data_IF_091118600002
#
_entry.id   IF_091118600002
#
_cell.length_a   1.000
_cell.length_b   1.000
_cell.length_c   1.000
_cell.angle_alpha   90.00
_cell.angle_beta   90.00
_cell.angle_gamma   90.00
#
_symmetry.space_group_name_H-M   'P 1'
#
loop_
_entity.id
_entity.type
_entity.pdbx_description
1 polymer ?
#
# COMPACT_ATOMS: atom_id res chain seq x y z
N UNK A 1 3.37 -4.80 -12.20
CA UNK A 1 2.82 -3.25 -11.39
C UNK A 1 3.87 -2.75 -12.55
N UNK A 2 3.16 -1.41 -13.29
CA UNK A 2 3.83 -0.71 -13.87
C UNK A 2 4.94 0.21 -13.29
N UNK A 3 5.34 -0.32 -12.08
CA UNK A 3 6.39 0.48 -11.43
C UNK A 3 8.08 -0.79 -11.24
N UNK A 4 7.66 -2.15 -12.37
CA UNK A 4 8.43 -3.08 -12.16
C UNK A 4 9.29 -3.12 -13.69
N UNK A 5 8.69 -2.04 -14.50
CA UNK A 5 8.94 -1.75 -15.56
C UNK A 5 9.78 -0.71 -16.21
N UNK A 6 10.51 -0.64 -16.96
CA UNK A 6 11.11 0.52 -17.53
C UNK A 6 10.21 1.93 -18.21
N UNK A 7 10.32 2.85 -17.81
CA UNK A 7 9.89 4.09 -18.07
C UNK A 7 9.72 3.85 -19.64
N UNK A 8 8.57 4.30 -20.36
CA UNK A 8 8.97 5.00 -21.85
C UNK A 8 8.13 4.24 -22.60
N UNK A 9 8.08 2.82 -22.43
CA UNK A 9 7.63 1.99 -23.59
C UNK A 9 6.01 1.02 -22.94
N UNK A 10 5.36 1.66 -22.80
CA UNK A 10 4.24 1.04 -22.20
C UNK A 10 2.99 1.33 -23.09
N UNK A 11 1.67 0.10 -23.18
CA UNK A 11 0.69 0.52 -23.90
C UNK A 11 -0.21 1.61 -23.06
N UNK A 12 -1.23 2.38 -23.90
CA UNK A 12 -2.35 3.01 -23.18
C UNK A 12 -3.19 2.75 -21.70
N UNK A 13 -3.31 1.49 -21.60
CA UNK A 13 -4.00 0.93 -21.06
C UNK A 13 -2.77 0.77 -19.05
N UNK A 14 -1.53 0.51 -19.62
CA UNK A 14 -0.81 0.64 -18.64
C UNK A 14 -0.78 2.05 -17.98
N UNK A 15 -0.50 3.19 -18.87
CA UNK A 15 -0.59 4.50 -18.16
C UNK A 15 -1.60 4.96 -17.67
N UNK A 16 -2.68 4.43 -18.01
CA UNK A 16 -3.98 4.70 -16.94
C UNK A 16 -4.11 3.90 -15.85
N UNK A 17 -3.32 2.95 -15.74
CA UNK A 17 -3.44 2.00 -14.69
C UNK A 17 -2.13 2.45 -13.66
N UNK A 18 -1.30 3.65 -13.97
CA UNK A 18 -0.10 3.96 -13.36
C UNK A 18 -0.85 5.49 -13.17
N UNK A 19 -1.89 5.87 -12.93
CA UNK A 19 -2.56 7.56 -12.78
C UNK A 19 -3.01 7.60 -11.39
N UNK A 20 -2.44 7.77 -10.44
CA UNK A 20 -3.03 7.92 -8.82
C UNK A 20 -3.68 9.05 -8.47
N UNK A 21 -4.83 8.76 -7.52
CA UNK A 21 -5.97 9.64 -6.87
C UNK A 21 -5.79 9.64 -5.26
N UNK A 22 -5.09 11.09 -5.23
CA UNK A 22 -5.36 11.48 -3.50
C UNK A 22 -6.13 11.87 -2.84
N UNK A 23 -6.18 11.64 -1.56
CA UNK A 23 -7.44 12.40 -0.65
C UNK A 23 -6.71 12.23 0.26
N UNK A 24 -5.82 13.68 0.91
CA UNK A 24 -5.30 13.62 2.00
C UNK A 24 -6.18 13.73 3.26
N UNK A 25 -7.38 14.58 2.99
CA UNK A 25 -8.11 14.47 4.25
C UNK A 25 -9.12 13.10 4.46
N UNK A 26 -8.93 11.93 3.64
CA UNK A 26 -9.47 10.62 4.54
C UNK A 26 -8.49 10.10 5.41
N UNK A 27 -6.95 10.36 4.15
CA UNK A 27 -6.08 9.85 5.36
C UNK A 27 -6.31 10.68 6.72
N UNK A 28 -6.12 12.17 7.01
CA UNK A 28 -6.20 12.59 8.07
C UNK A 28 -7.29 11.98 9.05
N UNK A 29 -8.78 11.54 8.49
CA UNK A 29 -9.52 11.27 9.15
C UNK A 29 -9.31 9.44 9.93
N UNK A 30 -8.61 8.92 8.98
CA UNK A 30 -8.07 7.73 9.24
C UNK A 30 -6.81 7.92 10.48
N UNK A 31 -5.91 8.34 10.67
CA UNK A 31 -5.45 9.31 11.43
C UNK A 31 -5.93 9.74 12.63
N UNK A 32 -6.86 10.22 12.83
CA UNK A 32 -7.03 10.98 14.11
C UNK A 32 -8.35 9.25 15.27
N UNK A 33 -8.44 8.54 13.64
CA UNK A 33 -8.72 7.03 14.24
C UNK A 33 -7.45 6.29 15.26
N UNK A 34 -6.42 6.52 14.36
CA UNK A 34 -5.35 5.39 15.03
C UNK A 34 -4.70 6.19 16.09
N UNK A 35 -4.95 7.77 16.11
CA UNK A 35 -4.23 8.45 17.45
C UNK A 35 -5.50 8.50 18.78
N UNK A 36 -7.17 8.07 18.62
CA UNK A 36 -7.60 7.74 19.70
C UNK A 36 -7.46 6.21 19.78
N UNK A 37 -7.23 5.64 18.83
CA UNK A 37 -6.63 4.14 19.25
C UNK A 37 -5.44 3.98 20.46
N UNK A 38 -4.46 4.40 19.37
CA UNK A 38 -3.46 4.38 20.73
C UNK A 38 -2.83 5.53 22.20
N UNK A 39 -4.16 6.28 22.07
CA UNK A 39 -4.23 7.61 23.33
C UNK A 39 -5.21 6.66 24.37
N UNK A 40 -5.33 5.42 23.77
CA UNK A 40 -5.97 4.82 24.67
C UNK A 40 -5.07 3.66 25.67
N UNK A 41 -3.93 4.03 25.55
CA UNK A 41 -2.57 2.84 26.29
C UNK A 41 -3.13 1.46 26.20
N UNK A 42 -3.06 1.31 27.34
CA UNK A 42 -3.44 -0.09 27.91
C UNK A 42 -4.80 -0.76 27.17
N UNK A 43 -5.79 0.04 26.61
CA UNK A 43 -6.77 -0.23 26.55
C UNK A 43 -7.04 -0.14 24.54
N UNK A 44 -6.04 0.09 23.74
CA UNK A 44 -5.92 0.63 22.59
C UNK A 44 -6.14 -0.79 21.69
N UNK A 45 -7.41 -0.95 21.27
CA UNK A 45 -8.17 -2.01 20.70
C UNK A 45 -7.85 -2.42 19.66
N UNK A 46 -6.46 -1.86 18.88
CA UNK A 46 -5.85 -2.28 17.36
C UNK A 46 -5.10 -3.61 18.23
N UNK A 47 -4.87 -4.34 17.50
CA UNK A 47 -4.09 -5.49 17.94
C UNK A 47 -3.12 -5.52 16.88
N UNK A 48 -3.70 -5.33 15.80
CA UNK A 48 -2.16 -5.45 14.14
C UNK A 48 -3.18 -4.78 13.37
N UNK A 49 -2.27 -3.26 12.58
CA UNK A 49 -2.48 -2.68 11.47
C UNK A 49 -1.50 -2.37 10.28
N UNK A 50 -1.85 -2.74 9.26
CA UNK A 50 -0.91 -2.71 8.23
C UNK A 50 -1.60 -1.46 7.39
N UNK A 51 -0.39 -1.21 6.19
CA UNK A 51 -0.86 -0.18 5.13
C UNK A 51 -1.92 -0.92 3.87
N UNK A 52 -2.81 -0.30 3.04
CA UNK A 52 -2.62 -0.85 2.23
C UNK A 52 -2.40 0.23 0.80
N UNK A 53 -1.06 -0.60 0.32
CA UNK A 53 -0.62 -0.26 -0.60
C UNK A 53 -0.66 -0.83 -1.96
N UNK A 54 0.93 -1.13 -2.92
CA UNK A 54 0.91 -2.37 -3.50
C UNK A 54 0.01 -3.39 -3.89
N UNK A 55 -1.00 -3.96 -4.54
CA UNK A 55 -1.92 -5.01 -4.88
C UNK A 55 -2.73 -5.14 -3.84
N UNK A 56 -3.42 -4.23 -3.43
CA UNK A 56 -3.94 -3.72 -2.16
C UNK A 56 -4.61 -4.08 -0.98
N UNK A 57 -5.75 -4.87 -1.26
CA UNK A 57 -6.63 -5.65 0.01
C UNK A 57 -5.88 -7.54 -0.73
N UNK A 58 -5.60 -7.50 -1.78
CA UNK A 58 -4.97 -9.08 -2.03
C UNK A 58 -3.38 -9.68 -1.63
N UNK A 59 -2.81 -8.30 -1.20
CA UNK A 59 -1.39 -8.01 -0.37
C UNK A 59 -1.72 -7.80 0.97
N UNK A 60 -2.15 -6.48 1.42
CA UNK A 60 -2.49 -6.42 2.88
C UNK A 60 -3.40 -7.46 3.69
N UNK A 61 -4.33 -7.83 3.53
CA UNK A 61 -5.25 -8.56 4.01
C UNK A 61 -4.69 -10.34 4.28
N UNK A 62 -4.21 -11.11 3.29
CA UNK A 62 -3.14 -12.17 3.42
C UNK A 62 -2.24 -11.63 4.21
N UNK A 63 -1.34 -10.95 4.02
CA UNK A 63 0.20 -10.47 5.13
C UNK A 63 -0.25 -10.28 6.70
N UNK A 64 -1.33 -9.58 6.73
CA UNK A 64 -1.87 -9.34 8.52
C UNK A 64 -1.86 -10.69 9.05
N UNK A 65 -2.86 -11.30 8.35
CA UNK A 65 -3.52 -12.85 9.06
C UNK A 65 -1.70 -14.00 9.03
N UNK A 66 -1.24 -13.44 7.93
CA UNK A 66 0.02 -14.53 8.14
C UNK A 66 1.16 -14.03 9.14
N UNK A 67 1.26 -12.64 9.56
CA UNK A 67 1.98 -11.88 10.67
C UNK A 67 1.65 -12.38 11.88
N UNK A 68 0.20 -11.91 11.61
CA UNK A 68 -0.35 -12.56 13.14
C UNK A 68 -0.52 -14.54 13.61
N UNK A 69 0.11 -14.76 12.57
CA UNK A 69 0.43 -16.04 12.63
C UNK A 69 -1.45 -16.87 12.91
N UNK A 70 -1.97 -16.73 11.77
CA UNK A 70 -3.87 -17.36 11.37
C UNK A 70 -4.02 -16.90 9.76
N UNK A 71 -5.11 -17.89 9.40
CA UNK A 71 -5.44 -17.46 8.22
C UNK A 71 -7.38 -16.45 8.37
N UNK A 72 -7.73 -16.50 7.07
CA UNK A 72 -8.73 -15.59 7.05
C UNK A 72 -9.55 -16.11 6.31
N UNK A 73 -10.93 -15.55 6.77
CA UNK A 73 -12.16 -15.64 5.82
C UNK A 73 -12.67 -14.00 6.11
N UNK A 74 -12.88 -14.04 4.59
CA UNK A 74 -13.60 -12.22 4.40
C UNK A 74 -14.59 -12.64 3.26
N UNK A 75 -15.55 -11.55 3.10
CA UNK A 75 -16.67 -11.10 2.53
C UNK A 75 -16.16 -10.14 1.31
N UNK A 76 -16.13 -10.47 0.28
CA UNK A 76 -15.81 -9.75 -0.91
C UNK A 76 -16.93 -8.20 -0.87
N UNK A 77 -18.66 -8.78 -0.62
CA UNK A 77 -19.64 -7.57 -0.65
C UNK A 77 -19.59 -6.83 0.42
N UNK A 78 -18.89 -6.93 1.55
CA UNK A 78 -18.55 -6.12 3.00
C UNK A 78 -17.68 -5.05 2.44
N UNK A 79 -16.96 -4.81 1.96
CA UNK A 79 -15.73 -4.43 1.49
C UNK A 79 -16.59 -3.05 0.79
N UNK A 80 -16.32 -1.34 1.17
CA UNK A 80 -16.92 -0.40 1.03
C UNK A 80 -16.41 -0.06 -0.83
N UNK A 81 -16.95 -0.02 -1.67
CA UNK A 81 -16.51 0.33 -2.87
C UNK A 81 -17.58 1.35 -3.13
N UNK A 82 -17.06 2.43 -4.51
CA UNK A 82 -17.39 3.22 -5.28
C UNK A 82 -18.59 3.15 -6.00
N UNK A 83 -17.67 2.14 -6.53
CA UNK A 83 -18.24 1.61 -8.40
C UNK A 83 -18.82 0.12 -7.89
N UNK A 84 -20.09 0.17 -8.52
CA UNK A 84 -20.87 -1.07 -8.35
C UNK A 84 -20.55 -2.25 -9.26
N UNK A 85 -19.66 -1.90 -10.06
CA UNK A 85 -19.66 -2.54 -11.27
C UNK A 85 -18.41 -3.76 -11.31
N UNK A 86 -17.71 -3.03 -10.44
CA UNK A 86 -16.25 -3.96 -10.44
C UNK A 86 -16.36 -5.07 -9.89
N UNK A 87 -15.23 -6.24 -10.80
CA UNK A 87 -15.44 -7.67 -10.49
C UNK A 87 -14.24 -7.74 -8.75
N UNK A 88 -14.54 -9.22 -9.01
CA UNK A 88 -13.84 -9.63 -7.81
C UNK A 88 -12.59 -9.02 -7.75
N UNK A 89 -11.64 -9.39 -8.19
CA UNK A 89 -10.10 -9.10 -8.49
C UNK A 89 -9.69 -7.55 -8.66
N UNK A 90 -10.83 -6.99 -9.54
CA UNK A 90 -10.74 -5.40 -9.16
C UNK A 90 -11.38 -4.50 -7.76
N UNK A 91 -12.35 -5.65 -7.04
CA UNK A 91 -12.42 -4.76 -5.88
C UNK A 91 -11.33 -5.52 -5.00
N UNK A 92 -10.66 -6.54 -5.05
CA UNK A 92 -9.07 -6.84 -4.14
C UNK A 92 -8.02 -6.82 -4.43
N UNK A 93 -7.52 -6.31 -5.83
CA UNK A 93 -6.50 -5.58 -6.38
C UNK A 93 -6.69 -4.23 -6.40
N UNK A 94 -7.42 -3.27 -6.11
CA UNK A 94 -7.21 -2.06 -7.04
C UNK A 94 -6.28 -1.51 -5.71
N UNK A 95 -5.39 -0.61 -5.84
CA UNK A 95 -4.72 0.10 -5.23
C UNK A 95 -5.38 1.96 -4.66
N UNK A 96 -6.63 1.39 -4.77
CA UNK A 96 -7.13 2.88 -4.03
C UNK A 96 -6.67 3.53 -2.67
N UNK A 97 -5.93 4.44 -2.58
CA UNK A 97 -5.34 5.01 -1.63
C UNK A 97 -5.94 5.59 -0.49
N UNK A 98 -5.55 5.71 1.03
CA UNK A 98 -6.09 5.71 1.83
C UNK A 98 -6.74 4.75 2.91
N UNK A 99 -6.37 3.59 2.09
CA UNK A 99 -7.15 2.43 3.05
C UNK A 99 -5.73 1.99 4.14
N UNK A 100 -6.71 1.60 5.24
CA UNK A 100 -5.55 0.59 6.48
C UNK A 100 -6.50 -0.28 6.76
N UNK A 101 -6.02 -2.12 6.97
CA UNK A 101 -6.43 -3.03 7.62
C UNK A 101 -6.28 -3.45 8.94
N UNK A 102 -6.85 -3.63 9.81
CA UNK A 102 -6.79 -3.76 11.45
C UNK A 102 -7.16 -5.12 11.71
N UNK A 103 -6.56 -5.66 12.71
CA UNK A 103 -7.05 -6.59 13.64
C UNK A 103 -7.69 -6.08 14.88
N UNK A 104 -8.78 -5.65 14.99
CA UNK A 104 -8.98 -5.55 16.17
C UNK A 104 -10.52 -6.94 17.00
N UNK A 105 -9.64 -6.98 18.67
CA UNK A 105 -10.96 -8.47 18.99
C UNK A 105 -12.34 -7.70 19.45
N UNK A 106 -13.62 -8.82 18.81
CA UNK A 106 -14.40 -8.66 18.68
C UNK A 106 -15.08 -7.74 19.95
N UNK A 107 -14.78 -7.63 21.31
CA UNK A 107 -14.98 -7.18 22.45
C UNK A 107 -14.96 -5.75 22.58
N UNK A 108 -13.90 -5.11 21.21
CA UNK A 108 -13.77 -3.70 21.03
C UNK A 108 -14.06 -2.99 20.21
N UNK A 109 -15.23 -3.85 19.16
CA UNK A 109 -15.95 -3.43 18.01
C UNK A 109 -16.58 -1.90 18.57
N UNK A 110 -17.31 -2.29 19.78
CA UNK A 110 -18.33 -1.06 19.60
C UNK A 110 -17.35 0.12 20.41
N UNK A 111 -16.58 0.12 20.67
CA UNK A 111 -15.88 0.85 21.32
C UNK A 111 -14.79 1.87 20.32
N UNK A 112 -14.32 0.98 18.99
CA UNK A 112 -14.06 1.27 17.73
C UNK A 112 -14.76 2.04 16.89
N UNK A 113 -16.33 1.37 16.95
CA UNK A 113 -17.26 2.16 15.93
C UNK A 113 -17.39 3.82 16.64
N UNK A 114 -17.73 4.08 17.96
CA UNK A 114 -17.83 5.29 18.25
C UNK A 114 -16.46 6.21 17.84
N UNK A 115 -15.20 5.51 18.18
CA UNK A 115 -14.05 6.51 17.47
C UNK A 115 -14.45 6.58 16.32
N UNK A 116 -14.30 5.89 15.06
CA UNK A 116 -14.79 5.76 14.01
C UNK A 116 -16.03 7.08 13.30
N UNK A 117 -16.84 6.94 14.10
CA UNK A 117 -18.48 7.77 14.12
C UNK A 117 -18.01 9.28 14.36
N UNK A 118 -17.05 9.34 15.59
CA UNK A 118 -16.80 10.66 15.81
C UNK A 118 -15.72 11.35 14.79
N UNK A 119 -14.83 10.49 14.29
CA UNK A 119 -14.30 11.28 13.64
C UNK A 119 -14.18 11.29 11.58
N UNK A 120 -15.82 10.62 11.57
CA UNK A 120 -16.12 10.09 10.68
C UNK A 120 -15.51 9.31 9.66
N UNK A 121 -14.37 8.42 9.97
CA UNK A 121 -13.62 7.68 9.44
C UNK A 121 -14.51 6.51 9.11
N UNK A 122 -15.37 6.09 7.60
CA UNK A 122 -15.75 5.21 7.44
C UNK A 122 -14.65 3.88 7.64
N UNK A 123 -15.13 3.00 8.28
CA UNK A 123 -14.95 1.57 8.10
C UNK A 123 -15.75 0.10 7.73
N UNK A 124 -14.86 -1.02 7.61
CA UNK A 124 -16.32 -2.00 7.64
C UNK A 124 -15.67 -3.21 8.09
N UNK A 125 -16.11 -4.04 8.94
CA UNK A 125 -15.74 -5.14 9.07
C UNK A 125 -15.85 -6.12 7.91
N UNK A 126 -14.90 -6.99 7.34
CA UNK A 126 -14.62 -7.43 5.98
C UNK A 126 -14.34 -8.81 6.31
N UNK A 127 -14.39 -9.37 7.49
CA UNK A 127 -14.02 -11.04 7.63
C UNK A 127 -13.58 -10.83 9.11
N UNK A 128 -13.21 -12.21 9.72
CA UNK A 128 -12.44 -13.19 10.57
C UNK A 128 -11.45 -13.57 10.20
N UNK A 129 -10.03 -13.32 11.45
CA UNK A 129 -8.74 -14.70 11.60
C UNK A 129 -9.39 -15.92 11.79
N UNK A 130 -8.85 -16.83 11.29
CA UNK A 130 -8.89 -18.53 11.81
C UNK A 130 -8.11 -19.07 11.99
N UNK A 131 -7.84 -20.07 12.83
CA UNK A 131 -6.51 -20.94 13.22
C UNK A 131 -6.45 -22.04 11.43
N UNK A 132 -7.26 -22.45 11.16
CA UNK A 132 -6.72 -22.83 9.61
C UNK A 132 -6.12 -21.88 9.04
N UNK A 133 -5.17 -22.01 8.46
CA UNK A 133 -4.21 -21.64 7.46
C UNK A 133 -4.33 -21.29 6.13
N UNK A 134 -5.56 -21.08 5.89
CA UNK A 134 -6.15 -21.04 4.70
C UNK A 134 -6.98 -19.09 4.50
N UNK A 135 -6.74 -18.74 2.92
CA UNK A 135 -7.50 -17.48 2.58
C UNK A 135 -8.66 -18.00 2.24
N UNK A 136 -9.87 -17.94 2.49
CA UNK A 136 -11.26 -17.44 2.15
C UNK A 136 -11.69 -16.44 1.52
N UNK A 137 -12.03 -16.15 0.54
CA UNK A 137 -12.45 -14.55 0.16
C UNK A 137 -14.07 -15.46 -0.53
N UNK A 138 -15.72 -15.08 0.26
CA UNK A 138 -16.84 -15.43 -0.43
C UNK A 138 -17.38 -14.22 -0.79
N UNK A 139 -18.29 -14.34 -2.23
CA UNK A 139 -19.04 -13.43 -2.88
C UNK A 139 -20.44 -13.95 -2.81
N UNK A 140 -20.81 -13.05 -2.06
CA UNK A 140 -22.50 -12.95 -1.45
C UNK A 140 -23.17 -13.14 -2.79
N UNK A 141 -22.90 -12.06 -3.69
CA UNK A 141 -23.84 -11.85 -5.08
C UNK A 141 -23.71 -12.89 -6.01
N UNK A 142 -22.36 -13.55 -6.06
CA UNK A 142 -22.24 -14.91 -6.87
C UNK A 142 -22.86 -16.07 -6.46
N UNK A 143 -22.43 -16.00 -4.90
CA UNK A 143 -23.06 -17.27 -4.06
C UNK A 143 -21.56 -18.20 -4.32
N UNK A 144 -20.50 -17.76 -4.51
CA UNK A 144 -18.97 -18.47 -4.57
C UNK A 144 -17.65 -17.94 -3.98
N UNK A 145 -16.62 -18.86 -4.14
CA UNK A 145 -15.52 -18.28 -3.64
C UNK A 145 -14.58 -18.08 -4.39
N UNK A 146 -14.56 -16.55 -4.50
CA UNK A 146 -13.30 -16.20 -5.61
C UNK A 146 -11.41 -16.47 -5.51
N UNK A 147 -11.70 -16.60 -3.78
CA UNK A 147 -10.44 -17.12 -3.40
C UNK A 147 -10.59 -18.20 -2.41
N UNK A 148 -10.14 -19.52 -2.57
CA UNK A 148 -10.07 -20.20 -1.63
C UNK A 148 -8.99 -21.21 -1.64
N UNK A 149 -7.58 -20.69 -0.92
CA UNK A 149 -6.16 -20.73 -1.62
C UNK A 149 -5.50 -21.48 0.25
N UNK A 150 -4.50 -22.49 0.54
CA UNK A 150 -3.44 -22.31 1.39
C UNK A 150 -2.61 -21.07 1.58
N UNK A 151 -2.46 -20.80 2.66
CA UNK A 151 -1.29 -20.22 3.06
C UNK A 151 -0.04 -20.25 2.19
N UNK A 152 0.63 -21.26 2.30
CA UNK A 152 1.73 -22.07 1.91
C UNK A 152 1.79 -21.68 0.31
N UNK A 153 0.68 -21.84 -0.17
CA UNK A 153 0.74 -22.20 -1.63
C UNK A 153 0.50 -20.26 -2.21
N UNK A 154 0.08 -19.83 -1.69
CA UNK A 154 -0.03 -18.22 -1.88
C UNK A 154 1.89 -17.65 -1.90
N UNK A 155 1.92 -17.79 -0.30
CA UNK A 155 3.19 -16.99 0.25
C UNK A 155 4.50 -18.39 -0.36
N UNK A 156 4.25 -19.06 -1.32
CA UNK A 156 5.10 -19.83 -1.62
C UNK A 156 6.12 -19.09 -1.94
N UNK A 157 7.37 -20.01 -1.76
CA UNK A 157 8.92 -19.05 -1.88
C UNK A 157 9.19 -19.58 -3.58
N UNK A 158 9.82 -19.22 -4.45
CA UNK A 158 10.21 -19.69 -5.34
C UNK A 158 11.86 -19.39 -5.23
N UNK A 159 12.74 -20.07 -6.05
CA UNK A 159 14.56 -20.22 -5.47
C UNK A 159 15.14 -18.83 -5.54
N UNK A 160 15.68 -18.85 -4.90
CA UNK A 160 16.19 -17.51 -4.60
C UNK A 160 17.16 -16.90 -6.49
N UNK A 161 16.92 -15.61 -6.59
CA UNK A 161 17.21 -15.06 -7.40
C UNK A 161 18.77 -14.64 -7.72
N UNK A 162 19.96 -15.98 -8.06
CA UNK A 162 21.25 -15.69 -8.23
C UNK A 162 21.33 -14.41 -9.38
N UNK A 163 21.97 -13.48 -8.91
CA UNK A 163 22.54 -12.30 -10.04
C UNK A 163 23.78 -12.58 -10.36
N UNK A 164 24.50 -12.68 -11.66
CA UNK A 164 26.63 -13.00 -11.73
C UNK A 164 26.41 -11.31 -12.11
N UNK A 165 27.10 -10.34 -11.64
CA UNK A 165 27.45 -9.31 -11.95
C UNK A 165 28.69 -9.22 -12.37
N UNK A 166 29.52 -8.42 -13.13
CA UNK A 166 30.59 -7.54 -13.33
C UNK A 166 30.69 -6.26 -12.87
N UNK A 167 31.78 -5.97 -12.35
CA UNK A 167 32.38 -4.76 -11.67
C UNK A 167 32.68 -3.66 -13.12
N UNK A 168 31.80 -2.77 -13.30
CA UNK A 168 32.08 -1.95 -14.46
C UNK A 168 33.20 -0.69 -13.57
N UNK A 169 33.86 -0.96 -14.56
CA UNK A 169 35.31 0.64 -13.87
C UNK A 169 34.82 1.96 -14.60
N UNK A 170 34.21 2.95 -14.43
CA UNK A 170 34.18 4.15 -14.82
C UNK A 170 35.24 4.78 -14.69
N UNK A 171 36.16 5.32 -15.96
CA UNK A 171 37.17 6.28 -16.24
C UNK A 171 36.85 7.12 -16.52
N UNK A 172 36.60 8.30 -15.16
CA UNK A 172 36.53 9.82 -15.51
C UNK A 172 37.62 10.39 -15.88
N UNK A 173 37.56 11.34 -16.95
CA UNK A 173 38.68 12.02 -17.55
C UNK A 173 39.08 12.85 -16.51
N UNK A 174 40.10 13.49 -16.73
CA UNK A 174 41.15 14.71 -15.30
C UNK A 174 39.94 16.15 -15.80
N UNK A 175 39.39 16.96 -14.37
CA UNK A 175 38.85 17.82 -14.68
C UNK A 175 39.32 19.01 -15.03
N UNK A 176 39.41 18.99 -16.02
CA UNK A 176 40.16 20.66 -16.71
C UNK A 176 39.46 21.98 -15.98
N UNK A 177 40.01 22.69 -15.12
CA UNK A 177 39.61 23.41 -14.64
C UNK A 177 39.96 25.11 -15.19
N UNK A 178 41.44 24.99 -15.99
CA UNK A 178 41.65 26.19 -16.68
C UNK A 178 40.85 26.74 -18.23
N UNK A 179 39.73 26.37 -18.41
CA UNK A 179 38.98 27.42 -19.14
C UNK A 179 37.82 27.83 -18.54
N UNK A 180 37.37 27.35 -17.11
CA UNK A 180 36.41 28.34 -16.43
C UNK A 180 36.91 29.43 -16.00
N UNK A 181 35.96 29.99 -16.13
CA UNK A 181 35.81 31.72 -15.34
C UNK A 181 35.01 31.22 -13.64
N UNK A 182 35.64 32.16 -13.06
CA UNK A 182 35.11 31.69 -11.87
C UNK A 182 33.72 32.48 -11.57
N UNK A 183 33.53 33.47 -12.01
CA UNK A 183 32.40 34.32 -11.83
C UNK A 183 31.20 33.90 -12.30
N UNK A 184 31.43 33.41 -13.78
CA UNK A 184 30.56 32.50 -14.49
C UNK A 184 30.49 31.15 -13.80
N UNK A 185 31.24 30.31 -13.49
CA UNK A 185 31.24 29.41 -12.42
C UNK A 185 30.29 29.51 -11.12
N UNK A 186 30.52 30.67 -10.81
CA UNK A 186 29.70 30.58 -9.52
C UNK A 186 27.78 31.10 -10.12
N UNK A 187 27.79 31.87 -11.13
CA UNK A 187 26.38 31.90 -11.88
C UNK A 187 25.59 30.71 -12.29
N UNK A 188 26.87 29.59 -12.74
CA UNK A 188 26.44 28.18 -13.13
C UNK A 188 25.87 27.63 -12.39
N UNK A 189 26.52 27.47 -11.72
CA UNK A 189 26.39 26.59 -10.02
C UNK A 189 25.26 26.71 -9.22
N UNK A 190 25.35 28.20 -8.69
CA UNK A 190 24.06 28.85 -8.51
C UNK A 190 22.94 28.91 -9.41
N UNK A 191 22.69 28.89 -10.55
CA UNK A 191 21.58 28.48 -11.29
C UNK A 191 21.50 27.45 -12.14
N UNK A 192 22.06 25.78 -11.50
CA UNK A 192 21.61 24.74 -11.32
C UNK A 192 20.77 24.46 -10.83
N UNK A 193 19.39 24.19 -11.49
CA UNK A 193 18.42 23.86 -10.45
C UNK A 193 18.64 22.39 -9.14
N UNK A 194 19.34 21.74 -8.94
CA UNK A 194 20.30 20.97 -8.03
C UNK A 194 20.79 21.77 -6.65
N UNK A 195 21.25 23.15 -7.28
CA UNK A 195 22.23 23.89 -6.14
C UNK A 195 20.63 24.88 -5.83
N UNK A 196 20.44 25.68 -7.00
CA UNK A 196 19.68 26.78 -6.80
C UNK A 196 18.23 27.04 -5.34
N UNK A 197 17.68 27.91 -5.03
CA UNK A 197 16.94 28.25 -4.07
C UNK A 197 15.91 27.03 -4.38
N UNK A 198 15.56 26.47 -3.52
CA UNK A 198 14.84 25.53 -3.28
C UNK A 198 12.86 26.04 -2.78
N UNK A 199 13.37 27.44 -2.63
CA UNK A 199 11.70 28.08 -1.91
C UNK A 199 10.43 27.65 -2.31
N UNK A 200 10.16 26.96 -4.00
CA UNK A 200 9.18 26.43 -4.40
C UNK A 200 9.03 24.88 -4.21
N UNK A 201 10.10 24.07 -3.53
CA UNK A 201 9.45 22.79 -3.02
C UNK A 201 8.82 22.87 -1.47
#
# INVERSE_FOLDING_TARGET
>A
AASSITSGAGNEDLDFASVQRDNAEMERRCQEVIDQCWQLGVANPITFIHDVGAGGLSNALPELVKDGGRGGVFELRDIPIAESQLSPLEIWCNEAQERYVLAINSANIEGFDAICRRERCPYALVGQTTEEKCIRLHDRHFNNNPIDLPMDLLFGKTPKMHRKVKSGQVFAGEFEATRINFEEAVKRVLSLPTVASKNFL
#
